data_IF_214238282996
#
_entry.id   IF_214238282996
#
_cell.length_a   1.000
_cell.length_b   1.000
_cell.length_c   1.000
_cell.angle_alpha   90.00
_cell.angle_beta   90.00
_cell.angle_gamma   90.00
#
_symmetry.space_group_name_H-M   'P 1'
#
loop_
_entity.id
_entity.type
_entity.pdbx_description
1 polymer ?
#
# COMPACT_ATOMS: atom_id res chain seq x y z
N UNK A 1 -20.15 -3.54 9.74
CA UNK A 1 -20.27 -3.51 8.07
C UNK A 1 -21.61 -4.09 7.69
N UNK A 2 -21.96 -5.34 7.63
CA UNK A 2 -23.59 -5.83 6.86
C UNK A 2 -24.69 -5.02 7.27
N UNK A 3 -24.94 -4.94 8.95
CA UNK A 3 -25.66 -4.01 9.12
C UNK A 3 -26.44 -2.66 8.16
N UNK A 4 -24.94 -1.84 7.86
CA UNK A 4 -25.37 -0.47 7.28
C UNK A 4 -25.22 -1.40 5.36
N UNK A 5 -24.98 -2.14 5.41
CA UNK A 5 -25.29 -2.23 3.98
C UNK A 5 -26.55 -2.87 3.69
N UNK A 6 -27.50 -3.39 4.54
CA UNK A 6 -28.65 -3.55 4.68
C UNK A 6 -29.36 -2.64 4.58
N UNK A 7 -28.82 -1.27 5.23
CA UNK A 7 -29.81 0.25 4.92
C UNK A 7 -29.79 0.49 4.06
N UNK A 8 -28.98 0.20 2.68
CA UNK A 8 -28.72 1.01 1.41
C UNK A 8 -29.66 -0.06 0.63
N UNK A 9 -30.15 -1.13 0.79
CA UNK A 9 -31.43 -1.51 0.24
C UNK A 9 -32.31 -1.13 -0.53
N UNK A 10 -32.78 -1.07 -1.67
CA UNK A 10 -34.08 -0.24 -2.20
C UNK A 10 -33.45 1.36 -2.76
N UNK A 11 -32.00 1.98 -1.80
CA UNK A 11 -31.77 3.73 -2.10
C UNK A 11 -31.89 3.53 -3.97
N UNK A 12 -32.16 4.70 -4.27
CA UNK A 12 -32.12 4.89 -5.63
C UNK A 12 -30.39 5.21 -6.05
N UNK A 13 -29.83 4.32 -7.09
CA UNK A 13 -29.11 4.27 -7.83
C UNK A 13 -27.84 3.36 -7.00
N UNK A 14 -28.08 2.71 -6.24
CA UNK A 14 -27.60 1.13 -6.11
C UNK A 14 -27.29 0.41 -6.94
N UNK A 15 -26.12 -0.30 -7.37
CA UNK A 15 -25.86 -1.17 -8.14
C UNK A 15 -25.89 -2.61 -7.60
N UNK A 16 -27.21 -3.09 -8.08
CA UNK A 16 -28.00 -4.72 -7.41
C UNK A 16 -26.39 -5.46 -7.62
N UNK A 17 -25.68 -5.79 -8.39
CA UNK A 17 -24.30 -6.66 -8.26
C UNK A 17 -23.50 -5.96 -7.10
N UNK A 18 -23.46 -4.73 -7.13
CA UNK A 18 -21.92 -3.90 -6.13
C UNK A 18 -22.68 -4.93 -4.60
N UNK A 19 -24.13 -4.61 -4.27
CA UNK A 19 -24.68 -4.30 -3.19
C UNK A 19 -24.66 -6.01 -2.89
N UNK A 20 -24.71 -6.92 -3.70
CA UNK A 20 -24.63 -8.22 -3.15
C UNK A 20 -23.13 -8.61 -2.76
N UNK A 21 -21.95 -8.09 -4.01
CA UNK A 21 -20.44 -7.90 -3.56
C UNK A 21 -20.30 -7.48 -2.07
N UNK A 22 -20.77 -6.86 -1.94
CA UNK A 22 -20.33 -6.02 -0.52
C UNK A 22 -20.40 -7.09 0.52
N UNK A 23 -21.43 -8.19 0.60
CA UNK A 23 -21.42 -9.28 1.65
C UNK A 23 -20.61 -10.03 1.95
N UNK A 24 -19.72 -9.98 1.01
CA UNK A 24 -18.60 -11.09 0.55
C UNK A 24 -17.08 -10.37 0.35
N UNK A 25 -16.70 -10.01 1.77
CA UNK A 25 -15.67 -9.30 2.56
C UNK A 25 -14.85 -10.01 2.44
N UNK A 26 -13.39 -9.38 1.66
CA UNK A 26 -11.92 -10.63 1.39
C UNK A 26 -10.92 -9.89 2.17
N UNK A 27 -10.68 -8.76 2.07
CA UNK A 27 -9.84 -7.78 2.61
C UNK A 27 -9.86 -6.80 3.42
N UNK A 28 -8.95 -6.49 4.61
CA UNK A 28 -9.38 -5.72 5.59
C UNK A 28 -7.94 -5.06 5.56
N UNK A 29 -7.82 -3.63 5.06
CA UNK A 29 -7.11 -2.46 5.29
C UNK A 29 -6.92 -1.77 6.59
N UNK A 30 -6.14 -1.90 7.65
CA UNK A 30 -6.12 -1.63 8.62
C UNK A 30 -5.29 -0.38 8.66
N UNK A 31 -5.70 0.59 8.13
CA UNK A 31 -4.81 2.25 7.84
C UNK A 31 -6.24 3.54 7.95
N UNK A 32 -5.46 4.33 8.08
CA UNK A 32 -6.42 5.84 7.53
C UNK A 32 -6.57 6.42 8.95
N UNK A 33 -7.15 6.17 10.23
CA UNK A 33 -7.60 6.96 10.57
C UNK A 33 -6.46 6.70 12.36
N UNK A 34 -5.86 6.96 12.67
CA UNK A 34 -4.89 6.64 13.96
C UNK A 34 -3.66 6.09 13.59
N UNK A 35 -3.33 5.26 14.79
CA UNK A 35 -2.64 4.37 14.46
C UNK A 35 -3.25 2.72 15.12
N UNK A 36 -3.68 1.74 13.94
CA UNK A 36 -3.93 0.67 14.23
C UNK A 36 -3.40 -0.38 15.39
N UNK A 37 -2.27 -0.18 14.95
CA UNK A 37 -1.02 -1.10 16.28
C UNK A 37 -1.51 -0.49 17.44
N UNK A 38 -1.87 0.44 18.28
CA UNK A 38 -2.25 0.78 19.19
C UNK A 38 -3.28 0.40 19.61
N UNK A 39 -4.19 0.15 19.02
CA UNK A 39 -5.32 -0.37 19.84
C UNK A 39 -5.46 -1.93 20.08
N UNK A 40 -5.48 -1.46 21.52
CA UNK A 40 -5.46 -2.61 23.07
C UNK A 40 -5.58 -4.06 22.09
N UNK A 41 -6.47 -4.60 21.42
CA UNK A 41 -7.35 -5.80 21.26
C UNK A 41 -6.67 -6.06 19.72
N UNK A 42 -5.94 -5.73 19.02
CA UNK A 42 -5.39 -5.46 17.71
C UNK A 42 -5.42 -7.31 17.27
N UNK A 43 -4.77 -7.75 18.55
CA UNK A 43 -4.56 -9.44 18.20
C UNK A 43 -5.37 -10.08 17.91
N UNK A 44 -6.61 -9.52 18.98
CA UNK A 44 -7.91 -10.54 18.95
C UNK A 44 -8.52 -10.08 17.56
N UNK A 45 -8.65 -8.83 17.52
CA UNK A 45 -9.33 -7.96 16.16
C UNK A 45 -8.89 -8.84 14.68
N UNK A 46 -7.77 -9.31 14.70
CA UNK A 46 -6.74 -9.90 13.48
C UNK A 46 -7.47 -10.99 13.62
N UNK A 47 -7.28 -11.91 14.65
CA UNK A 47 -7.59 -13.44 14.78
C UNK A 47 -8.98 -13.22 14.03
N UNK A 48 -10.15 -12.74 14.80
CA UNK A 48 -11.59 -12.46 14.16
C UNK A 48 -11.83 -12.23 12.41
N UNK A 49 -11.12 -11.40 12.10
CA UNK A 49 -11.27 -11.29 10.76
C UNK A 49 -10.60 -12.83 9.80
N UNK A 50 -9.65 -13.51 10.30
CA UNK A 50 -8.72 -14.29 9.63
C UNK A 50 -10.01 -15.20 10.02
N UNK A 51 -10.74 -15.62 11.09
CA UNK A 51 -11.55 -16.65 11.51
C UNK A 51 -12.88 -16.53 10.30
N UNK A 52 -12.74 -15.21 10.15
CA UNK A 52 -13.94 -15.14 8.36
C UNK A 52 -13.63 -15.20 7.28
N UNK A 53 -11.90 -15.37 7.17
CA UNK A 53 -11.36 -15.53 5.97
C UNK A 53 -11.16 -13.82 5.27
N UNK A 54 -11.01 -13.44 5.96
CA UNK A 54 -10.48 -11.86 5.10
C UNK A 54 -9.39 -11.67 5.64
N UNK A 55 -8.64 -11.60 5.03
CA UNK A 55 -6.82 -11.09 4.90
C UNK A 55 -7.04 -9.46 6.03
N UNK A 56 -5.87 -9.37 6.66
CA UNK A 56 -5.22 -8.18 7.57
C UNK A 56 -4.18 -7.77 6.72
N UNK A 57 -4.53 -6.37 6.32
CA UNK A 57 -3.35 -5.49 5.70
C UNK A 57 -3.24 -4.20 7.22
N UNK A 58 -2.21 -4.39 8.11
CA UNK A 58 -2.05 -3.51 8.81
C UNK A 58 -0.99 -2.31 8.52
N UNK A 59 -0.93 -0.98 8.53
CA UNK A 59 0.03 -0.24 8.06
C UNK A 59 -0.12 0.69 9.90
N UNK A 60 1.62 0.56 9.95
CA UNK A 60 2.00 1.44 11.22
C UNK A 60 2.92 2.11 10.45
N UNK A 61 3.20 3.01 11.85
CA UNK A 61 4.41 4.19 12.11
C UNK A 61 5.60 3.79 12.69
N UNK A 62 5.86 2.52 12.82
CA UNK A 62 7.01 1.97 13.68
C UNK A 62 7.06 3.34 15.09
N UNK A 63 5.85 3.38 15.51
CA UNK A 63 6.05 4.16 17.15
C UNK A 63 5.70 3.52 18.18
N UNK A 64 5.42 2.05 18.14
CA UNK A 64 4.94 1.17 18.90
C UNK A 64 5.82 0.29 19.15
N UNK A 65 6.84 -0.14 19.99
CA UNK A 65 8.05 -0.98 19.57
C UNK A 65 7.26 -2.60 20.16
N UNK A 66 6.82 -2.28 21.63
CA UNK A 66 6.08 -3.52 22.02
C UNK A 66 4.91 -3.65 21.89
N UNK A 67 4.04 -2.96 20.72
CA UNK A 67 3.04 -3.68 19.87
C UNK A 67 3.08 -4.29 18.65
N UNK A 68 4.34 -4.42 18.18
CA UNK A 68 5.11 -4.33 17.58
C UNK A 68 5.36 -6.33 17.61
N UNK A 69 6.31 -6.35 18.79
CA UNK A 69 6.48 -7.50 19.16
C UNK A 69 6.12 -8.13 19.59
N UNK A 70 4.76 -8.20 19.71
CA UNK A 70 3.48 -9.12 20.26
C UNK A 70 2.27 -8.34 19.17
N UNK A 71 2.91 -8.47 17.80
CA UNK A 71 1.95 -8.32 17.13
C UNK A 71 1.82 -10.09 16.25
N UNK A 72 0.44 -10.49 16.19
CA UNK A 72 -0.08 -11.57 15.90
C UNK A 72 0.24 -11.75 14.25
N UNK A 73 0.12 -12.69 13.44
CA UNK A 73 0.73 -13.01 11.89
C UNK A 73 -0.39 -11.98 11.31
N UNK A 74 -0.19 -11.54 10.47
CA UNK A 74 -1.19 -10.50 9.95
C UNK A 74 -0.71 -11.00 7.83
N UNK A 75 -1.85 -10.96 7.45
CA UNK A 75 -1.51 -11.36 5.95
C UNK A 75 -0.49 -10.07 5.18
N UNK A 76 0.14 -8.77 5.73
CA UNK A 76 0.90 -8.22 5.04
C UNK A 76 0.68 -7.07 6.06
N UNK A 77 2.15 -6.66 6.66
CA UNK A 77 2.61 -5.25 7.34
C UNK A 77 3.29 -4.54 6.58
N UNK A 78 2.61 -3.51 6.70
CA UNK A 78 2.97 -2.33 6.31
C UNK A 78 3.93 -1.18 7.37
N UNK A 79 4.76 -0.87 7.01
CA UNK A 79 5.38 0.81 7.45
C UNK A 79 6.16 1.64 7.04
N UNK A 80 5.47 2.36 7.52
CA UNK A 80 5.68 4.04 7.01
C UNK A 80 6.85 4.17 6.95
N UNK A 81 8.15 4.65 6.28
CA UNK A 81 9.48 5.40 6.06
C UNK A 81 9.11 6.44 5.43
N UNK A 82 8.76 7.56 6.08
CA UNK A 82 8.61 8.66 5.38
C UNK A 82 9.55 9.56 5.50
N UNK A 83 10.73 9.52 6.28
CA UNK A 83 11.93 9.97 5.94
C UNK A 83 13.18 9.30 6.26
N UNK A 84 13.90 9.47 5.90
CA UNK A 84 15.46 8.43 6.08
C UNK A 84 16.35 9.21 7.34
N UNK A 85 16.34 10.29 8.06
CA UNK A 85 17.25 11.04 8.78
C UNK A 85 16.12 11.15 10.31
N UNK A 86 16.64 11.40 11.31
CA UNK A 86 16.25 12.07 12.62
C UNK A 86 15.48 13.44 12.39
N UNK A 87 16.52 14.38 11.66
CA UNK A 87 15.89 15.62 11.64
C UNK A 87 14.98 15.94 10.56
N UNK A 88 14.53 15.08 9.83
CA UNK A 88 13.12 15.14 8.26
C UNK A 88 12.32 14.10 8.94
N UNK A 89 12.38 13.56 9.26
CA UNK A 89 11.52 12.55 9.82
C UNK A 89 10.96 13.40 10.91
N UNK A 90 11.34 14.33 11.50
CA UNK A 90 11.00 15.34 12.53
C UNK A 90 10.21 16.47 12.08
N UNK A 91 10.36 17.22 10.62
CA UNK A 91 9.92 18.02 10.40
C UNK A 91 8.84 17.53 9.03
N UNK A 92 8.77 16.24 8.71
CA UNK A 92 7.77 15.57 7.94
C UNK A 92 6.78 14.68 8.79
N UNK A 93 6.72 13.78 9.44
CA UNK A 93 5.62 13.49 10.81
C UNK A 93 5.06 14.35 11.84
N UNK A 94 6.42 15.63 12.49
CA UNK A 94 6.13 16.15 13.75
C UNK A 94 5.50 15.32 14.60
N UNK A 95 6.40 14.08 15.03
CA UNK A 95 5.93 13.05 15.73
C UNK A 95 5.76 13.23 17.43
N UNK A 96 5.06 13.00 17.92
CA UNK A 96 3.87 13.17 19.48
C UNK A 96 5.06 12.65 20.45
N UNK A 97 6.10 11.82 20.01
CA UNK A 97 7.07 10.85 21.05
C UNK A 97 8.20 11.72 20.43
N UNK A 98 8.89 12.27 22.33
CA UNK A 98 10.37 12.87 22.28
C UNK A 98 11.58 11.69 21.49
N UNK A 99 11.21 10.70 21.91
CA UNK A 99 12.21 9.20 21.27
C UNK A 99 11.78 8.90 20.32
N UNK A 100 10.93 9.54 19.40
CA UNK A 100 10.34 8.81 17.77
C UNK A 100 11.47 7.95 17.09
N UNK A 101 12.63 8.42 17.10
CA UNK A 101 13.49 7.90 16.12
C UNK A 101 14.10 6.52 17.14
N UNK A 102 14.43 6.44 17.93
CA UNK A 102 14.48 5.60 18.98
C UNK A 102 13.45 4.40 18.85
N UNK A 103 12.24 5.11 19.03
CA UNK A 103 11.46 3.33 18.58
C UNK A 103 11.17 3.72 17.04
N UNK A 104 11.46 4.41 16.32
CA UNK A 104 11.39 3.79 15.11
C UNK A 104 13.16 2.52 14.62
N UNK A 105 14.15 3.00 15.09
CA UNK A 105 14.70 2.10 14.92
C UNK A 105 15.13 0.69 16.05
N UNK A 106 14.30 0.70 16.76
CA UNK A 106 13.68 -0.11 17.40
C UNK A 106 12.49 -1.36 16.73
N UNK A 107 11.66 -0.35 16.47
CA UNK A 107 10.82 -1.12 14.94
C UNK A 107 11.49 -2.12 14.49
N UNK A 108 12.13 -1.08 13.77
CA UNK A 108 13.35 -1.71 12.90
C UNK A 108 14.24 -3.02 12.81
N UNK A 109 14.52 -3.20 14.62
CA UNK A 109 14.84 -4.31 14.86
C UNK A 109 14.19 -5.63 14.97
N UNK A 110 13.28 -5.06 15.68
CA UNK A 110 12.01 -5.93 15.87
C UNK A 110 11.53 -6.50 14.68
N UNK A 111 11.40 -6.27 13.52
CA UNK A 111 10.82 -6.59 12.06
C UNK A 111 12.11 -7.92 11.54
N UNK A 112 13.57 -7.63 12.20
CA UNK A 112 14.33 -8.32 11.46
C UNK A 112 14.21 -9.05 12.21
N UNK A 113 14.27 -9.34 13.90
CA UNK A 113 13.99 -10.46 14.65
C UNK A 113 13.17 -11.16 15.24
N UNK A 114 12.14 -10.51 15.72
CA UNK A 114 11.08 -11.01 16.59
C UNK A 114 10.05 -11.48 15.36
N UNK A 115 9.56 -10.38 14.20
CA UNK A 115 8.52 -10.43 13.03
C UNK A 115 9.11 -10.61 12.22
N UNK A 116 10.13 -11.26 11.62
CA UNK A 116 10.85 -11.78 10.39
C UNK A 116 10.02 -12.75 9.83
N UNK A 117 9.30 -13.28 10.11
CA UNK A 117 8.13 -14.11 9.47
C UNK A 117 6.80 -13.67 8.89
N UNK A 118 6.74 -12.04 9.61
CA UNK A 118 5.80 -11.05 8.70
C UNK A 118 6.40 -11.32 7.06
N UNK A 119 5.31 -10.88 5.99
CA UNK A 119 5.60 -10.42 5.36
C UNK A 119 5.11 -8.80 4.95
N UNK A 120 7.02 -8.48 5.30
CA UNK A 120 6.86 -6.72 5.46
C UNK A 120 6.80 -6.07 4.21
N UNK A 121 6.19 -4.88 4.48
CA UNK A 121 6.66 -3.95 3.33
C UNK A 121 6.64 -2.70 3.77
N UNK A 122 8.17 -1.91 3.67
CA UNK A 122 8.29 -0.71 3.76
C UNK A 122 7.28 0.31 2.64
N UNK A 123 6.66 1.54 3.14
CA UNK A 123 6.22 1.79 2.84
C UNK A 123 6.84 3.64 2.51
N UNK A 124 7.40 3.94 0.92
CA UNK A 124 8.47 5.63 1.71
C UNK A 124 6.92 6.09 0.54
N UNK A 125 6.32 7.43 0.80
CA UNK A 125 5.88 8.02 0.19
C UNK A 125 6.93 9.25 -0.27
N UNK A 126 7.03 9.85 -1.54
CA UNK A 126 7.94 10.52 -2.21
C UNK A 126 7.31 12.12 -2.21
N UNK A 127 7.84 12.74 -1.59
CA UNK A 127 7.87 14.23 -1.71
C UNK A 127 8.67 15.34 -1.91
N UNK A 128 8.67 15.90 -3.44
CA UNK A 128 9.96 16.49 -3.73
C UNK A 128 10.18 18.12 -2.65
N UNK A 129 11.90 17.74 -2.26
CA UNK A 129 12.33 18.80 -1.30
C UNK A 129 11.86 18.74 -0.01
N UNK A 130 11.64 17.48 0.19
CA UNK A 130 11.49 16.68 1.57
C UNK A 130 11.96 15.57 2.06
N UNK A 131 11.39 14.10 1.03
CA UNK A 131 12.58 13.02 1.03
C UNK A 131 13.00 12.41 0.17
N UNK A 132 13.07 13.11 -0.99
CA UNK A 132 13.72 12.31 -2.32
C UNK A 132 15.36 12.60 -2.22
N UNK A 133 15.83 12.90 -1.21
CA UNK A 133 17.35 13.21 -1.85
C UNK A 133 18.79 12.49 -1.10
N UNK A 134 18.49 11.69 0.08
CA UNK A 134 19.10 10.86 0.99
C UNK A 134 18.93 9.45 0.63
N UNK A 135 19.64 8.51 -0.34
CA UNK A 135 18.95 7.10 -0.83
C UNK A 135 19.95 6.88 0.11
N UNK A 136 21.45 6.99 0.61
CA UNK A 136 21.92 6.03 1.49
C UNK A 136 21.43 6.17 2.53
N UNK A 137 20.60 6.64 3.29
CA UNK A 137 20.07 6.37 4.67
C UNK A 137 18.86 5.93 4.93
N UNK A 138 18.25 5.88 3.46
CA UNK A 138 17.53 4.48 3.39
C UNK A 138 17.59 3.32 3.08
N UNK A 139 18.83 2.92 2.50
CA UNK A 139 19.45 1.95 2.43
C UNK A 139 19.86 1.50 3.91
N UNK A 140 20.61 1.99 5.04
CA UNK A 140 20.88 1.88 6.15
C UNK A 140 19.79 1.30 6.56
N UNK A 141 18.45 2.28 6.56
CA UNK A 141 17.08 1.38 7.40
C UNK A 141 16.45 0.00 6.58
N UNK A 142 16.90 -0.37 5.66
CA UNK A 142 16.54 -1.47 4.65
C UNK A 142 17.51 -2.32 4.78
N UNK A 143 18.82 -1.88 5.03
CA UNK A 143 19.71 -3.06 5.54
C UNK A 143 19.45 -3.27 7.07
N UNK A 144 19.19 -3.04 7.65
CA UNK A 144 18.72 -3.03 9.65
C UNK A 144 17.01 -3.82 9.69
N UNK A 145 16.61 -3.53 8.83
CA UNK A 145 14.92 -4.42 9.02
C UNK A 145 14.88 -5.33 8.08
N UNK A 146 15.23 -5.21 6.89
CA UNK A 146 15.94 -6.39 5.84
C UNK A 146 14.17 -6.66 5.24
N UNK A 147 12.93 -5.89 5.22
CA UNK A 147 11.78 -6.20 4.30
C UNK A 147 11.62 -6.88 3.54
N UNK A 148 10.24 -7.92 3.65
CA UNK A 148 10.28 -8.42 2.31
C UNK A 148 10.20 -7.42 0.85
N UNK A 149 9.66 -6.53 1.10
CA UNK A 149 9.43 -5.16 -0.30
C UNK A 149 9.69 -4.29 0.20
N UNK A 150 9.87 -3.61 -0.69
CA UNK A 150 9.62 -1.68 -0.57
C UNK A 150 8.82 -1.08 -1.88
N UNK A 151 7.47 -0.58 -0.83
CA UNK A 151 6.58 0.08 -2.27
C UNK A 151 7.19 1.71 -2.11
N UNK A 152 7.51 2.23 -3.11
CA UNK A 152 7.68 3.25 -3.16
C UNK A 152 6.76 4.47 -4.16
N UNK A 153 5.97 5.28 -3.40
CA UNK A 153 4.98 5.80 -4.57
C UNK A 153 5.13 7.18 -4.04
N UNK A 154 4.94 8.27 -5.10
CA UNK A 154 4.51 9.53 -5.17
C UNK A 154 3.69 10.16 -4.73
N UNK A 155 3.83 11.18 -4.22
CA UNK A 155 2.66 11.47 -3.31
C UNK A 155 1.65 11.70 -4.11
N UNK A 156 0.19 11.96 -3.35
CA UNK A 156 -0.71 12.43 -3.91
C UNK A 156 -1.37 13.95 -3.46
N UNK A 157 -1.81 14.82 -3.99
CA UNK A 157 -1.85 16.48 -3.79
C UNK A 157 -3.65 16.49 -3.08
N UNK A 158 -3.61 16.50 -2.32
CA UNK A 158 -4.77 16.27 -1.40
C UNK A 158 -5.39 17.90 -0.77
N UNK A 159 -5.18 18.99 -1.37
CA UNK A 159 -5.12 20.36 -1.25
C UNK A 159 -3.81 20.88 -0.18
N UNK A 160 -4.05 22.24 -0.09
CA UNK A 160 -2.94 22.87 0.74
C UNK A 160 -3.74 22.76 2.19
N UNK A 161 -3.43 22.26 3.38
CA UNK A 161 -3.63 22.58 4.84
C UNK A 161 -3.38 23.75 5.51
N UNK A 162 -4.28 24.85 5.97
CA UNK A 162 -4.18 26.31 6.27
C UNK A 162 -3.62 26.22 7.63
N UNK A 163 -2.65 25.24 8.11
CA UNK A 163 -1.80 25.38 9.29
C UNK A 163 -0.60 25.36 9.58
N UNK A 164 0.17 26.07 10.13
CA UNK A 164 1.46 26.66 10.48
C UNK A 164 2.64 26.11 10.10
N UNK A 165 2.34 25.61 9.03
CA UNK A 165 3.62 24.71 8.22
C UNK A 165 4.01 24.74 6.76
N UNK A 166 5.08 25.02 6.13
CA UNK A 166 5.49 24.94 4.83
C UNK A 166 3.83 23.93 3.73
N UNK A 167 3.31 24.56 3.18
CA UNK A 167 2.44 24.04 2.63
C UNK A 167 3.02 23.56 1.43
N UNK A 168 2.51 21.85 1.27
CA UNK A 168 2.64 20.92 0.38
C UNK A 168 1.88 21.64 -1.35
N UNK A 169 2.52 22.52 -1.71
CA UNK A 169 2.27 22.65 -3.15
C UNK A 169 2.05 21.56 -4.30
N UNK A 170 1.70 21.63 -5.44
CA UNK A 170 1.52 20.84 -6.66
C UNK A 170 3.28 20.70 -6.80
N UNK A 171 4.10 21.46 -6.72
CA UNK A 171 5.38 21.08 -7.12
C UNK A 171 6.31 20.50 -6.11
N UNK A 172 5.13 19.81 -5.13
CA UNK A 172 6.33 19.27 -4.42
C UNK A 172 5.81 17.77 -4.57
N UNK A 173 5.33 17.13 -5.95
CA UNK A 173 4.28 15.97 -6.39
C UNK A 173 5.42 15.62 -7.24
N UNK A 174 5.92 14.09 -6.80
CA UNK A 174 6.59 14.01 -7.51
C UNK A 174 5.61 12.91 -9.21
N UNK A 175 6.58 13.34 -10.64
CA UNK A 175 5.81 12.89 -11.40
C UNK A 175 6.62 11.36 -11.25
N UNK A 176 5.91 10.41 -12.54
CA UNK A 176 6.75 8.87 -11.99
C UNK A 176 8.10 8.67 -12.45
N UNK A 177 8.91 9.49 -13.60
CA UNK A 177 9.93 9.26 -13.99
C UNK A 177 11.05 9.92 -12.66
N UNK A 178 10.17 10.90 -11.76
CA UNK A 178 11.06 11.19 -10.79
C UNK A 178 11.07 10.09 -9.90
N UNK A 179 9.69 9.26 -9.54
CA UNK A 179 9.81 8.45 -8.80
C UNK A 179 10.86 7.19 -9.02
N UNK A 180 10.61 7.06 -10.13
CA UNK A 180 11.39 5.76 -11.22
C UNK A 180 13.24 6.46 -10.75
N UNK A 181 13.60 7.31 -10.94
CA UNK A 181 15.20 7.88 -11.02
C UNK A 181 15.37 7.87 -9.77
N UNK A 182 14.38 7.62 -8.48
CA UNK A 182 14.38 7.32 -7.11
C UNK A 182 15.11 5.99 -6.83
N UNK A 183 13.61 5.34 -7.05
CA UNK A 183 14.26 3.90 -7.26
C UNK A 183 15.12 3.37 -7.96
N UNK A 184 15.52 3.55 -8.85
CA UNK A 184 17.20 3.05 -9.55
C UNK A 184 17.92 3.10 -8.94
N UNK A 185 18.44 4.62 -8.65
CA UNK A 185 19.36 4.77 -7.49
C UNK A 185 18.84 4.33 -6.03
N UNK A 186 18.15 3.89 -5.82
CA UNK A 186 18.13 3.05 -4.38
C UNK A 186 18.54 1.37 -4.59
N UNK A 187 17.74 1.20 -5.70
CA UNK A 187 18.15 0.03 -5.66
C UNK A 187 19.65 -0.07 -6.54
N UNK A 188 20.11 0.45 -6.92
CA UNK A 188 21.78 0.32 -7.10
C UNK A 188 22.62 0.72 -6.09
N UNK A 189 22.20 1.21 -4.89
CA UNK A 189 22.81 1.72 -3.53
C UNK A 189 22.80 0.17 -2.91
N UNK A 190 21.30 -0.31 -2.75
CA UNK A 190 21.56 -1.80 -2.12
C UNK A 190 22.07 -2.69 -2.64
N UNK A 191 22.11 -2.90 -3.53
CA UNK A 191 23.22 -3.99 -4.95
C UNK A 191 24.53 -3.27 -4.59
N UNK A 192 25.50 -2.69 -4.50
CA UNK A 192 26.29 -2.57 -3.95
C UNK A 192 26.73 -2.46 -2.68
N UNK A 193 25.95 -2.03 -1.79
CA UNK A 193 25.84 -2.74 -0.28
C UNK A 193 25.94 -4.92 -0.14
N UNK A 194 25.70 -5.09 -1.42
CA UNK A 194 25.63 -6.61 -1.47
C UNK A 194 24.30 -7.14 -0.35
N UNK A 195 23.38 -6.16 -0.87
CA UNK A 195 21.40 -6.57 -0.17
C UNK A 195 20.66 -7.15 -1.79
N UNK A 196 19.87 -8.32 -1.34
CA UNK A 196 19.39 -9.21 -2.47
C UNK A 196 18.50 -8.56 -3.01
N UNK A 197 18.13 -7.31 -3.27
CA UNK A 197 16.96 -6.76 -3.92
C UNK A 197 17.12 -5.99 -5.02
N UNK A 198 15.80 -6.22 -5.96
CA UNK A 198 15.56 -5.63 -6.96
C UNK A 198 14.11 -5.08 -7.48
N UNK A 199 13.92 -4.15 -8.25
CA UNK A 199 12.57 -3.52 -8.79
C UNK A 199 11.94 -4.82 -9.73
N UNK A 200 10.96 -4.79 -9.17
CA UNK A 200 10.11 -6.02 -9.39
C UNK A 200 8.75 -6.01 -9.88
N UNK A 201 8.08 -4.91 -9.69
CA UNK A 201 6.58 -4.78 -10.42
C UNK A 201 7.03 -3.10 -9.97
N UNK A 202 5.93 -2.51 -11.04
CA UNK A 202 5.22 -1.01 -11.24
C UNK A 202 3.95 -0.90 -11.40
N UNK A 203 3.47 0.14 -11.20
CA UNK A 203 1.93 0.53 -11.72
C UNK A 203 2.16 2.02 -11.70
N UNK A 204 2.58 2.62 -12.86
CA UNK A 204 3.10 4.22 -13.75
C UNK A 204 1.90 5.00 -13.14
N UNK A 205 0.59 4.52 -13.77
CA UNK A 205 -0.55 5.78 -13.19
C UNK A 205 -0.92 6.09 -12.18
N UNK A 206 -0.05 5.31 -10.99
CA UNK A 206 -0.33 5.51 -9.44
C UNK A 206 1.25 6.24 -9.09
N UNK A 207 2.02 6.14 -10.02
CA UNK A 207 3.34 6.50 -9.35
C UNK A 207 3.75 5.62 -8.27
N UNK A 208 3.89 4.61 -8.51
CA UNK A 208 4.12 3.46 -7.70
C UNK A 208 5.06 2.33 -8.01
N UNK A 209 6.32 2.27 -7.56
CA UNK A 209 7.04 0.83 -8.15
C UNK A 209 7.69 0.34 -6.83
N UNK A 210 7.28 -1.17 -7.11
CA UNK A 210 7.54 -1.95 -5.87
C UNK A 210 9.34 -2.80 -6.07
N UNK A 211 10.25 -2.50 -5.17
CA UNK A 211 11.56 -3.30 -5.10
C UNK A 211 11.28 -4.49 -3.69
N UNK A 212 11.43 -5.44 -4.25
CA UNK A 212 11.80 -7.02 -3.66
C UNK A 212 12.97 -7.55 -3.40
N UNK A 213 13.18 -7.94 -2.55
CA UNK A 213 14.03 -8.85 -2.11
C UNK A 213 13.92 -10.45 -3.19
N UNK A 214 15.34 -10.68 -3.86
CA UNK A 214 15.37 -11.58 -4.20
C UNK A 214 15.34 -13.30 -4.40
N UNK A 215 14.70 -13.29 -2.79
CA UNK A 215 14.28 -14.42 -2.82
C UNK A 215 12.37 -14.35 -3.44
N UNK A 216 12.18 -13.70 -3.59
CA UNK A 216 10.63 -13.79 -4.02
C UNK A 216 10.57 -13.91 -6.07
N UNK A 217 12.30 -14.10 -6.24
CA UNK A 217 12.38 -14.90 -7.96
C UNK A 217 12.83 -15.70 -7.61
N UNK A 218 11.36 -16.62 -8.39
CA UNK A 218 11.23 -18.36 -8.02
C UNK A 218 11.11 -18.31 -9.58
N UNK A 219 12.43 -19.57 -10.09
CA UNK A 219 12.46 -19.83 -11.35
C UNK A 219 12.61 -18.88 -12.14
N UNK A 220 13.44 -17.41 -12.26
CA UNK A 220 13.31 -16.63 -13.29
C UNK A 220 11.79 -15.67 -13.05
N UNK A 221 11.07 -15.92 -12.42
CA UNK A 221 9.59 -14.70 -12.06
C UNK A 221 9.24 -14.84 -10.71
N UNK A 222 9.21 -13.16 -10.72
CA UNK A 222 8.28 -12.55 -9.65
C UNK A 222 7.24 -13.22 -8.84
N UNK A 223 7.57 -13.49 -7.76
CA UNK A 223 6.19 -13.93 -6.77
C UNK A 223 6.08 -12.78 -5.80
N UNK A 224 5.27 -11.33 -6.04
CA UNK A 224 5.01 -10.59 -5.07
C UNK A 224 3.93 -10.66 -5.06
N UNK A 225 2.96 -11.39 -5.73
CA UNK A 225 1.06 -11.09 -5.20
C UNK A 225 1.24 -12.24 -4.09
N UNK A 226 -0.07 -11.87 -3.18
CA UNK A 226 -0.14 -12.90 -2.42
C UNK A 226 -1.15 -14.20 -2.93
N UNK A 227 -1.09 -15.10 -2.30
CA UNK A 227 -1.88 -16.40 -2.11
C UNK A 227 -2.37 -16.35 -1.38
N UNK A 228 -3.85 -15.74 -1.21
CA UNK A 228 -4.57 -15.84 -0.19
C UNK A 228 -5.37 -16.91 0.38
N UNK A 229 -5.79 -17.84 -0.71
CA UNK A 229 -6.49 -19.43 -0.01
C UNK A 229 -4.96 -19.78 0.80
N UNK A 230 -3.68 -20.16 -0.10
CA UNK A 230 -2.76 -20.86 0.50
C UNK A 230 -2.40 -20.02 1.81
N UNK A 231 -2.84 -18.50 2.43
CA UNK A 231 -2.89 -17.71 3.55
C UNK A 231 -3.49 -18.45 4.52
N UNK A 232 -4.82 -18.49 4.19
CA UNK A 232 -5.76 -19.08 5.17
C UNK A 232 -5.28 -20.82 5.47
N UNK A 233 -5.32 -21.73 4.86
CA UNK A 233 -4.55 -23.18 4.81
C UNK A 233 -3.59 -23.23 5.79
N UNK A 234 -2.54 -22.49 5.63
CA UNK A 234 -1.56 -22.40 6.84
C UNK A 234 -1.71 -21.84 7.98
N UNK A 235 -2.64 -21.42 7.89
CA UNK A 235 -2.76 -20.36 9.25
C UNK A 235 -3.50 -21.33 9.72
N UNK A 236 -4.55 -21.84 9.19
CA UNK A 236 -5.65 -22.81 9.86
C UNK A 236 -4.55 -24.16 10.60
N UNK A 237 -3.68 -24.57 9.65
CA UNK A 237 -2.76 -25.75 9.97
C UNK A 237 -2.03 -25.97 11.42
N UNK A 238 -1.80 -24.38 11.47
CA UNK A 238 -1.04 -24.28 13.13
C UNK A 238 0.36 -24.35 13.26
N UNK A 239 0.88 -24.65 11.62
CA UNK A 239 2.02 -24.62 11.78
C UNK A 239 2.46 -22.89 11.32
N UNK A 240 4.15 -23.04 11.93
CA UNK A 240 5.10 -21.84 11.79
C UNK A 240 4.86 -21.70 9.79
N UNK A 241 5.04 -20.74 9.17
CA UNK A 241 4.49 -20.49 7.72
C UNK A 241 5.41 -18.59 7.90
N UNK A 242 6.27 -18.36 6.51
CA UNK A 242 6.66 -17.46 6.52
C UNK A 242 6.28 -17.11 5.23
N UNK A 243 6.91 -15.27 5.13
CA UNK A 243 6.40 -14.71 3.77
C UNK A 243 6.23 -15.18 2.32
N UNK A 244 7.05 -16.50 2.10
CA UNK A 244 7.27 -17.57 1.09
C UNK A 244 6.49 -18.47 0.52
N UNK A 245 6.02 -18.93 1.63
CA UNK A 245 4.97 -20.09 1.87
C UNK A 245 3.47 -19.60 1.04
N UNK A 246 3.04 -18.59 0.65
CA UNK A 246 1.64 -18.06 0.12
C UNK A 246 2.44 -16.85 -0.50
N UNK A 247 3.08 -16.89 -1.35
CA UNK A 247 3.51 -16.07 -2.67
C UNK A 247 2.75 -16.71 -4.01
N UNK A 248 2.26 -15.75 -5.03
CA UNK A 248 1.66 -16.18 -6.27
C UNK A 248 2.58 -14.94 -7.28
N UNK A 249 2.76 -15.81 -8.51
CA UNK A 249 3.68 -15.10 -9.61
C UNK A 249 3.19 -13.64 -10.04
N UNK A 250 3.79 -13.06 -10.20
CA UNK A 250 3.35 -11.40 -10.41
C UNK A 250 2.69 -11.16 -11.96
N UNK A 251 1.50 -11.11 -12.62
CA UNK A 251 1.06 -11.17 -13.70
C UNK A 251 2.14 -10.03 -14.76
N UNK A 252 1.99 -10.77 -15.64
CA UNK A 252 2.91 -10.56 -16.57
C UNK A 252 3.19 -8.53 -17.05
N UNK A 253 1.45 -7.97 -16.63
CA UNK A 253 1.12 -6.61 -16.91
C UNK A 253 1.68 -6.01 -15.53
N UNK A 254 2.21 -6.50 -14.83
CA UNK A 254 2.61 -5.74 -13.06
C UNK A 254 3.86 -6.17 -13.45
N UNK A 255 4.88 -6.75 -13.72
CA UNK A 255 6.19 -6.75 -13.98
C UNK A 255 6.65 -5.52 -14.41
N UNK A 256 8.17 -4.91 -13.55
CA UNK A 256 8.72 -3.91 -13.76
C UNK A 256 9.15 -4.14 -15.35
N UNK A 257 8.82 -2.71 -16.02
CA UNK A 257 9.29 -2.70 -17.77
C UNK A 257 8.35 -3.31 -18.68
N UNK A 258 7.00 -3.63 -17.83
CA UNK A 258 5.87 -4.35 -18.89
C UNK A 258 5.32 -3.56 -19.56
N UNK A 259 4.84 -3.98 -20.95
CA UNK A 259 4.21 -3.23 -21.95
C UNK A 259 3.06 -1.98 -21.47
N UNK A 260 2.42 -2.18 -20.49
CA UNK A 260 1.27 -2.15 -19.57
C UNK A 260 1.46 -0.73 -18.54
N UNK A 261 3.00 -1.13 -18.24
CA UNK A 261 3.49 -0.25 -17.16
C UNK A 261 2.91 -0.56 -15.82
N UNK A 262 2.08 -1.66 -15.96
CA UNK A 262 1.84 -2.31 -14.70
C UNK A 262 -0.01 -1.88 -14.79
N UNK A 263 -0.45 -1.51 -15.67
CA UNK A 263 -2.03 -1.67 -15.48
C UNK A 263 -2.65 -3.12 -16.10
N UNK A 264 -3.36 -3.41 -15.06
CA UNK A 264 -4.10 -4.65 -15.72
C UNK A 264 -5.25 -4.83 -17.06
N UNK A 265 -4.94 -5.41 -17.95
CA UNK A 265 -5.59 -5.29 -18.83
C UNK A 265 -7.02 -5.64 -19.06
N UNK A 266 -7.06 -5.92 -17.79
CA UNK A 266 -8.75 -6.55 -18.00
C UNK A 266 -9.66 -5.19 -16.76
N UNK A 267 -8.92 -4.48 -16.77
CA UNK A 267 -9.20 -3.28 -15.96
C UNK A 267 -9.99 -1.63 -17.20
N UNK A 268 -10.92 -1.33 -16.83
CA UNK A 268 -11.08 -0.53 -17.66
C UNK A 268 -10.34 1.44 -17.23
N UNK A 269 -9.61 1.85 -17.76
CA UNK A 269 -9.64 2.92 -17.36
C UNK A 269 -10.72 4.02 -17.21
N UNK A 270 -10.67 4.35 -16.33
CA UNK A 270 -11.66 5.74 -16.19
C UNK A 270 -11.28 7.01 -16.58
N UNK A 271 -12.38 7.26 -18.09
CA UNK A 271 -11.47 8.62 -18.96
C UNK A 271 -13.13 9.49 -18.30
N UNK A 272 -12.67 10.35 -17.88
CA UNK A 272 -13.11 11.41 -17.36
C UNK A 272 -13.76 12.50 -18.33
N UNK A 273 -13.42 11.92 -19.50
CA UNK A 273 -13.56 12.80 -20.82
C UNK A 273 -14.78 12.25 -21.89
N UNK A 274 -14.41 10.87 -21.89
CA UNK A 274 -15.35 10.06 -22.43
C UNK A 274 -16.63 9.84 -21.30
N UNK A 275 -16.77 9.79 -20.03
CA UNK A 275 -17.75 9.86 -19.30
C UNK A 275 -18.59 11.09 -19.48
N UNK A 276 -17.97 12.30 -19.21
CA UNK A 276 -18.91 13.33 -19.99
C UNK A 276 -19.60 13.16 -20.71
N UNK A 277 -18.95 13.05 -22.00
CA UNK A 277 -19.39 13.13 -22.73
C UNK A 277 -20.73 12.17 -22.86
N UNK A 278 -20.51 10.83 -22.54
CA UNK A 278 -21.80 9.50 -22.62
C UNK A 278 -22.65 10.14 -21.51
N UNK A 279 -22.76 11.28 -20.47
CA UNK A 279 -23.44 11.43 -19.75
C UNK A 279 -23.95 13.04 -20.12
N UNK A 280 -23.48 13.77 -21.63
CA UNK A 280 -23.82 14.65 -22.08
C UNK A 280 -24.88 13.80 -23.46
N UNK A 281 -24.42 12.99 -23.80
CA UNK A 281 -25.21 12.27 -24.65
C UNK A 281 -26.92 11.79 -24.85
N UNK A 282 -26.20 11.12 -23.34
CA UNK A 282 -27.82 10.40 -22.48
C UNK A 282 -28.56 11.24 -22.31
N UNK A 283 -28.54 13.02 -22.00
CA UNK A 283 -28.99 14.11 -21.18
C UNK A 283 -29.70 14.54 -22.84
N UNK A 284 -29.05 14.40 -23.95
CA UNK A 284 -29.65 15.19 -24.95
C UNK A 284 -30.47 14.39 -25.81
N UNK A 285 -30.29 13.18 -25.60
CA UNK A 285 -31.37 12.01 -25.90
C UNK A 285 -32.80 11.98 -25.35
N UNK A 286 -32.46 12.43 -23.93
CA UNK A 286 -33.60 12.14 -22.68
C UNK A 286 -34.60 13.45 -23.18
N UNK A 287 -33.91 14.38 -23.65
CA UNK A 287 -34.59 15.75 -23.83
C UNK A 287 -34.98 15.98 -25.16
N UNK A 288 -34.44 15.18 -26.08
CA UNK A 288 -34.43 14.88 -27.79
C UNK A 288 -36.19 14.36 -27.41
N UNK A 289 -36.29 12.98 -26.72
CA UNK A 289 -37.33 12.37 -26.73
C UNK A 289 -38.95 13.64 -25.86
N UNK A 290 -38.64 13.78 -24.59
CA UNK A 290 -39.47 14.81 -23.98
C UNK A 290 -39.84 15.56 -25.07
N UNK A 291 -39.13 16.61 -25.84
CA UNK A 291 -39.76 17.21 -26.96
C UNK A 291 -40.64 16.66 -27.90
N UNK A 292 -40.25 15.06 -28.35
CA UNK A 292 -40.93 14.65 -29.16
C UNK A 292 -42.69 13.89 -28.33
N UNK A 293 -42.56 13.82 -27.16
CA UNK A 293 -43.73 13.36 -25.94
C UNK A 293 -44.83 14.55 -26.29
N UNK A 294 -44.34 16.12 -26.30
CA UNK A 294 -44.87 16.92 -26.42
C UNK A 294 -45.75 17.87 -27.73
N UNK A 295 -45.17 17.12 -28.64
CA UNK A 295 -45.66 17.41 -30.12
C UNK A 295 -47.13 16.50 -30.36
#
# INVERSE_FOLDING_TARGET
HYQKIKQLRGVPGIQMDRFEEAFKVRHCALSLVGEPIFYPYINEFVGMLHEQHISSFLVCNAQHPDSLAKLTKVTQLYVSIDAPTKKDLKKVDRPLNSDFWERLMSCLDILRTIQSHQRTVFRLTLVKGFNMEDIESYADMVERAKPSQIEIKGATFCGSSNGNGNPLTMQNIPFYEECKNFVENLNKELQSRGLDYDIAAEHAHSCCILVADKKFMINGKWHTHIDYPKFFELLESGKEFVDLDYVKETPEWAVWGSQGAGFNPEDTKYDRKAEKLKKKAIRDEQAKKLLEQQQ
#
